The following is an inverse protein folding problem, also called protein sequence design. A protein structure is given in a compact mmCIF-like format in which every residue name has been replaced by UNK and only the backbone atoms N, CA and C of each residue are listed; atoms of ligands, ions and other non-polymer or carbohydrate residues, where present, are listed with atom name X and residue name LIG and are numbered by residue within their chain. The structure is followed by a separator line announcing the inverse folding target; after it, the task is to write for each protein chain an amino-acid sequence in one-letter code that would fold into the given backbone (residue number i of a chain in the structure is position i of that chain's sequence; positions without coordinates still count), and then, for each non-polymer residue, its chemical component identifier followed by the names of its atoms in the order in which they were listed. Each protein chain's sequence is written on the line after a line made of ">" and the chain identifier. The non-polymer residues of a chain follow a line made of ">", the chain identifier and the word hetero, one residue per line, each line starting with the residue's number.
data_IF_606733643393
#
_entry.id   IF_606733643393
#
_cell.length_a   1.000
_cell.length_b   1.000
_cell.length_c   1.000
_cell.angle_alpha   90.00
_cell.angle_beta   90.00
_cell.angle_gamma   90.00
#
_symmetry.space_group_name_H-M   'P 1'
#
loop_
_entity.id
_entity.type
_entity.pdbx_description
1 polymer ?
#
# COMPACT_ATOMS: atom_id res chain seq x y z
N UNK A 1 17.70 -17.64 -9.91
CA UNK A 1 18.36 -16.21 -8.92
C UNK A 1 16.88 -15.89 -8.60
N UNK A 2 16.31 -15.57 -7.39
CA UNK A 2 14.83 -15.77 -6.72
C UNK A 2 14.65 -14.18 -6.67
N UNK A 3 13.50 -13.33 -6.67
CA UNK A 3 13.42 -12.38 -6.95
C UNK A 3 14.15 -11.40 -5.57
N UNK A 4 14.89 -10.70 -6.08
CA UNK A 4 15.38 -9.72 -5.20
C UNK A 4 14.36 -8.83 -4.24
N UNK A 5 14.07 -9.31 -3.41
CA UNK A 5 13.06 -7.91 -2.35
C UNK A 5 14.35 -6.22 -2.57
N UNK A 6 13.24 -5.90 -3.02
CA UNK A 6 13.65 -4.46 -3.70
C UNK A 6 13.60 -3.79 -2.08
N UNK A 7 14.17 -3.17 -1.30
CA UNK A 7 15.05 -2.78 -0.06
C UNK A 7 14.59 -1.43 -0.45
N UNK A 8 13.54 -0.83 0.72
CA UNK A 8 13.59 0.85 0.29
C UNK A 8 14.71 1.47 0.49
N UNK A 9 14.57 2.44 -0.30
CA UNK A 9 15.58 3.55 -0.21
C UNK A 9 16.18 4.45 -1.75
N UNK A 10 17.33 5.00 -1.20
CA UNK A 10 17.11 6.19 -2.40
C UNK A 10 18.80 5.11 -3.34
N UNK A 11 18.28 4.71 -4.67
CA UNK A 11 19.02 4.14 -5.55
C UNK A 11 19.64 5.21 -6.64
N UNK A 12 20.65 4.84 -7.21
CA UNK A 12 21.02 5.86 -8.54
C UNK A 12 21.22 4.53 -9.50
N UNK A 13 20.63 5.00 -11.02
CA UNK A 13 20.71 4.00 -11.97
C UNK A 13 21.93 4.74 -13.11
N UNK A 14 22.81 4.61 -13.33
CA UNK A 14 23.75 4.98 -14.55
C UNK A 14 23.00 4.40 -15.90
N UNK A 15 22.58 4.67 -17.26
CA UNK A 15 22.18 4.35 -18.34
C UNK A 15 23.72 4.41 -19.18
N UNK A 16 24.26 3.47 -19.29
CA UNK A 16 25.53 3.28 -19.79
C UNK A 16 25.55 2.96 -21.59
N UNK A 17 25.74 4.04 -22.50
CA UNK A 17 25.71 3.92 -23.83
C UNK A 17 26.94 3.10 -24.84
N UNK A 18 26.47 2.33 -25.91
CA UNK A 18 27.08 2.07 -26.73
C UNK A 18 28.61 1.77 -26.79
N UNK A 19 29.33 3.11 -26.54
CA UNK A 19 30.82 3.27 -26.55
C UNK A 19 31.19 3.75 -25.26
N UNK A 20 31.07 3.39 -24.24
CA UNK A 20 31.44 3.51 -22.54
C UNK A 20 31.61 5.33 -22.13
N UNK A 21 30.91 5.84 -23.08
CA UNK A 21 30.73 7.11 -22.26
C UNK A 21 29.04 7.59 -21.25
N UNK A 22 29.76 7.94 -20.09
CA UNK A 22 28.21 7.86 -19.32
C UNK A 22 27.64 8.87 -19.70
N UNK A 23 26.56 8.68 -19.86
CA UNK A 23 25.58 9.92 -20.30
C UNK A 23 24.30 10.13 -19.12
N UNK A 24 23.84 9.52 -18.34
CA UNK A 24 23.06 9.88 -17.77
C UNK A 24 23.06 9.17 -16.73
N UNK A 25 22.69 9.68 -15.08
CA UNK A 25 22.62 8.99 -13.78
C UNK A 25 20.82 9.54 -13.42
N UNK A 26 20.00 8.68 -13.08
CA UNK A 26 19.16 8.81 -12.00
C UNK A 26 18.67 8.20 -10.99
N UNK A 27 18.44 9.18 -9.84
CA UNK A 27 18.26 9.08 -8.86
C UNK A 27 16.72 8.35 -8.75
N UNK A 28 16.63 7.57 -7.67
CA UNK A 28 15.21 6.60 -7.63
C UNK A 28 15.13 6.62 -6.09
N UNK A 29 14.20 7.01 -5.49
CA UNK A 29 13.32 6.88 -4.57
C UNK A 29 12.90 5.72 -4.11
N UNK A 30 12.93 4.56 -3.86
CA UNK A 30 12.05 3.43 -3.67
C UNK A 30 11.51 3.17 -2.28
N UNK A 31 10.25 3.26 -2.48
CA UNK A 31 9.41 3.31 -0.60
C UNK A 31 8.55 1.70 -0.93
N UNK A 32 8.24 1.33 0.72
CA UNK A 32 7.32 -0.11 -0.03
C UNK A 32 5.95 0.44 0.70
N UNK A 33 4.69 -0.07 -0.07
CA UNK A 33 3.36 0.15 0.74
C UNK A 33 3.55 -0.74 1.35
N UNK A 34 2.64 -0.89 2.69
CA UNK A 34 2.74 -1.71 3.94
C UNK A 34 0.52 -1.49 3.97
N UNK A 35 0.37 -2.80 4.58
CA UNK A 35 -1.14 -2.98 4.82
C UNK A 35 -1.16 -3.81 6.00
N UNK A 36 -1.78 -2.90 7.36
CA UNK A 36 -2.34 -3.68 8.70
C UNK A 36 -3.62 -3.29 8.62
N UNK A 37 -4.06 -4.38 9.86
CA UNK A 37 -5.53 -4.68 10.09
C UNK A 37 -5.64 -5.06 11.51
N UNK A 38 -6.35 -3.85 11.98
CA UNK A 38 -6.64 -3.90 13.72
C UNK A 38 -8.11 -4.16 14.01
N UNK A 39 -8.52 -5.06 14.97
CA UNK A 39 -9.76 -4.33 15.56
C UNK A 39 -10.06 -3.51 16.34
N UNK A 40 -11.48 -2.70 16.32
CA UNK A 40 -11.48 -1.46 17.12
C UNK A 40 -12.56 -1.49 17.70
N UNK A 41 -12.97 -0.94 18.77
CA UNK A 41 -14.57 -0.89 18.93
C UNK A 41 -15.05 0.42 19.20
N UNK A 42 -16.11 0.60 18.52
CA UNK A 42 -16.70 1.91 18.20
C UNK A 42 -17.38 2.46 19.97
N UNK A 43 -17.86 3.72 19.98
CA UNK A 43 -18.35 4.02 21.56
C UNK A 43 -19.51 3.59 21.60
N UNK A 44 -19.96 3.08 20.44
CA UNK A 44 -21.67 2.29 20.65
C UNK A 44 -21.29 0.51 21.20
N UNK A 45 -19.95 0.20 21.32
CA UNK A 45 -19.76 -1.07 21.46
C UNK A 45 -19.31 -2.49 20.18
N UNK A 46 -20.04 -1.86 19.20
CA UNK A 46 -19.75 -2.40 17.83
C UNK A 46 -18.03 -2.88 17.39
N UNK A 47 -18.44 -4.04 16.99
CA UNK A 47 -16.76 -4.33 16.66
C UNK A 47 -16.72 -3.91 15.11
N UNK A 48 -15.35 -2.87 14.81
CA UNK A 48 -15.22 -2.51 13.58
C UNK A 48 -13.78 -3.07 13.81
N UNK A 49 -13.34 -2.83 11.76
CA UNK A 49 -11.76 -3.08 11.42
C UNK A 49 -11.21 -1.81 11.22
N UNK A 50 -9.84 -1.48 11.53
CA UNK A 50 -9.10 -0.45 11.30
C UNK A 50 -8.33 -0.99 10.88
N UNK A 51 -8.14 -0.02 9.16
CA UNK A 51 -7.23 -0.53 8.21
C UNK A 51 -5.74 0.51 8.30
N UNK A 52 -5.10 0.09 8.01
CA UNK A 52 -3.88 1.17 7.67
C UNK A 52 -3.16 0.93 6.58
N UNK A 53 -2.97 1.85 5.95
CA UNK A 53 -2.18 1.61 4.74
C UNK A 53 -1.19 2.93 4.65
N UNK A 54 0.55 2.83 4.73
CA UNK A 54 1.06 3.26 4.97
C UNK A 54 2.57 2.87 4.00
N UNK A 55 3.17 4.48 3.64
CA UNK A 55 4.26 3.93 3.13
C UNK A 55 6.08 3.81 3.98
N UNK A 56 6.71 3.32 3.23
CA UNK A 56 8.10 2.86 4.37
C UNK A 56 9.24 3.00 3.11
N UNK A 57 10.36 3.97 3.86
CA UNK A 57 10.25 5.27 4.70
C UNK A 57 9.29 6.27 4.75
N UNK A 58 8.65 6.70 5.53
CA UNK A 58 7.44 7.46 5.64
C UNK A 58 7.93 8.88 5.19
N UNK A 59 7.09 8.98 3.73
CA UNK A 59 6.98 10.06 3.40
C UNK A 59 5.55 10.47 2.50
N UNK A 60 5.65 11.33 2.05
CA UNK A 60 4.35 12.21 1.40
C UNK A 60 3.15 11.28 0.74
N UNK A 61 2.31 10.69 1.52
CA UNK A 61 1.34 10.26 0.93
C UNK A 61 0.33 11.30 0.68
N UNK A 62 0.10 11.56 -1.07
CA UNK A 62 -0.90 13.00 -1.19
C UNK A 62 -1.74 12.60 -1.80
N UNK A 63 -2.44 11.30 -1.62
CA UNK A 63 -3.80 10.80 -1.90
C UNK A 63 -3.84 8.90 -1.63
N UNK A 64 -4.84 8.63 -0.85
CA UNK A 64 -5.22 7.55 -0.75
C UNK A 64 -6.86 7.26 -1.15
N UNK A 65 -7.13 6.33 -2.03
CA UNK A 65 -8.89 5.72 -2.58
C UNK A 65 -8.90 4.71 -1.92
N UNK A 66 -10.13 4.64 -0.90
CA UNK A 66 -10.29 3.39 -0.42
C UNK A 66 -11.68 2.91 -1.30
N UNK A 67 -11.10 1.90 -2.29
CA UNK A 67 -12.15 0.98 -2.87
C UNK A 67 -13.01 -0.31 -2.47
N UNK A 68 -14.10 -0.80 -1.99
CA UNK A 68 -14.72 -2.14 -2.52
C UNK A 68 -14.99 -2.59 -3.89
N UNK A 69 -14.44 -3.91 -3.85
CA UNK A 69 -14.88 -3.58 -5.51
C UNK A 69 -14.69 -2.99 -6.44
N UNK A 70 -15.36 -2.07 -7.40
CA UNK A 70 -15.02 -0.64 -8.32
C UNK A 70 -15.93 -0.08 -7.63
N UNK A 71 -16.22 0.36 -6.14
CA UNK A 71 -17.17 1.53 -6.14
C UNK A 71 -16.64 1.99 -4.63
N UNK A 72 -16.81 2.70 -3.71
CA UNK A 72 -16.48 3.48 -2.27
C UNK A 72 -16.56 1.83 -1.62
N UNK A 73 -16.13 2.24 -0.70
CA UNK A 73 -16.53 0.79 0.37
C UNK A 73 -17.97 1.59 1.26
N UNK A 74 -18.89 0.17 1.23
CA UNK A 74 -20.16 0.39 2.31
C UNK A 74 -19.48 0.21 3.72
N UNK A 75 -21.16 0.94 4.18
CA UNK A 75 -21.18 1.01 5.15
C UNK A 75 -21.21 2.13 6.00
N UNK A 76 -21.09 2.06 7.43
CA UNK A 76 -20.49 2.78 8.79
C UNK A 76 -18.88 3.24 8.65
N UNK A 77 -18.46 4.54 7.47
CA UNK A 77 -16.50 4.36 7.95
C UNK A 77 -16.57 5.36 7.55
N UNK A 78 -15.26 5.74 8.27
CA UNK A 78 -14.41 7.32 8.70
C UNK A 78 -12.91 6.93 7.94
N UNK A 79 -12.38 7.74 7.11
CA UNK A 79 -11.23 7.94 6.64
C UNK A 79 -10.50 9.16 6.84
N UNK A 80 -8.93 8.76 7.91
CA UNK A 80 -7.59 9.99 8.10
C UNK A 80 -6.94 9.74 7.20
N UNK A 81 -6.38 10.75 7.46
CA UNK A 81 -5.16 10.79 6.09
C UNK A 81 -3.77 11.28 7.46
N UNK A 82 -2.67 11.22 7.30
CA UNK A 82 -1.55 11.92 8.06
C UNK A 82 -0.18 11.38 6.97
N UNK A 83 0.90 12.14 7.28
CA UNK A 83 2.10 11.88 6.51
C UNK A 83 2.58 10.76 6.57
N UNK A 84 2.51 10.09 4.96
CA UNK A 84 3.04 8.74 4.92
C UNK A 84 2.08 7.07 5.04
N UNK A 85 0.78 7.49 5.42
CA UNK A 85 -0.59 7.06 6.29
C UNK A 85 -1.91 7.21 5.86
N UNK A 86 -2.32 6.35 5.72
CA UNK A 86 -3.94 6.43 5.80
C UNK A 86 -4.84 5.10 6.21
N UNK A 87 -5.76 6.14 7.12
CA UNK A 87 -6.30 5.37 7.86
C UNK A 87 -8.05 4.62 7.63
N UNK A 88 -8.58 3.91 7.63
CA UNK A 88 -10.21 3.41 7.58
C UNK A 88 -10.28 2.64 8.10
N UNK A 89 -11.57 3.29 9.41
CA UNK A 89 -12.36 2.67 10.11
C UNK A 89 -13.49 1.92 9.34
N UNK A 90 -13.87 1.05 9.82
CA UNK A 90 -15.48 0.11 9.35
C UNK A 90 -15.81 -0.71 10.26
N UNK A 91 -17.25 0.22 10.23
CA UNK A 91 -17.89 -1.07 11.02
C UNK A 91 -18.80 -1.45 10.74
N UNK A 92 -19.32 -2.39 10.91
CA UNK A 92 -20.59 -3.25 10.50
C UNK A 92 -21.75 -2.03 9.86
N UNK A 93 -22.81 -2.27 9.58
CA UNK A 93 -23.92 -1.15 9.16
C UNK A 93 -25.21 -2.06 9.85
N UNK A 94 -25.93 -1.06 9.90
CA UNK A 94 -26.76 -1.80 10.75
C UNK A 94 -27.62 -1.97 9.82
N UNK A 95 -28.34 -3.52 9.48
CA UNK A 95 -29.00 -3.71 8.69
C UNK A 95 -28.65 -5.57 9.12
N UNK A 96 -29.13 -6.47 8.80
CA UNK A 96 -29.09 -8.25 8.58
C UNK A 96 -27.70 -8.37 8.30
N UNK A 97 -26.85 -9.44 9.26
CA UNK A 97 -25.34 -9.80 9.01
C UNK A 97 -25.52 -10.25 7.51
N UNK A 98 -24.06 -10.16 6.43
CA UNK A 98 -24.15 -9.71 5.27
C UNK A 98 -24.29 -11.51 5.17
N UNK A 99 -24.86 -12.30 4.15
CA UNK A 99 -25.09 -13.64 4.22
C UNK A 99 -23.55 -14.81 4.35
N UNK A 100 -24.13 -14.82 5.63
CA UNK A 100 -22.74 -16.12 5.93
C UNK A 100 -22.87 -16.97 4.75
N UNK A 101 -22.15 -16.83 3.93
CA UNK A 101 -21.34 -17.74 2.45
C UNK A 101 -21.57 -16.96 1.19
N UNK A 102 -20.71 -15.91 1.05
CA UNK A 102 -19.40 -16.30 -0.07
C UNK A 102 -18.54 -15.55 -0.65
N UNK A 103 -18.01 -14.93 0.23
CA UNK A 103 -16.36 -13.94 -0.10
C UNK A 103 -16.74 -13.06 1.10
N UNK A 104 -15.08 -12.52 1.14
CA UNK A 104 -14.81 -11.84 2.40
C UNK A 104 -14.65 -10.33 1.95
N UNK A 105 -15.30 -9.31 2.45
CA UNK A 105 -15.31 -8.14 1.58
C UNK A 105 -13.87 -7.48 1.80
N UNK A 106 -13.40 -7.71 0.18
CA UNK A 106 -12.24 -6.95 -0.09
C UNK A 106 -11.91 -5.49 -0.31
N UNK A 107 -11.45 -4.75 0.58
CA UNK A 107 -11.10 -3.24 0.61
C UNK A 107 -9.42 -3.54 0.03
N UNK A 108 -9.48 -2.18 -0.99
CA UNK A 108 -8.26 -1.58 -1.54
C UNK A 108 -8.18 -0.21 -0.76
N UNK A 109 -6.45 -0.36 -0.60
CA UNK A 109 -6.04 1.44 -0.61
C UNK A 109 -5.36 1.20 -1.54
N UNK A 110 -5.35 2.23 -2.93
CA UNK A 110 -4.51 2.76 -3.87
C UNK A 110 -4.01 3.64 -3.83
N UNK A 111 -2.85 3.93 -3.43
CA UNK A 111 -1.82 4.92 -3.48
C UNK A 111 -1.29 5.92 -4.76
N UNK A 112 -1.46 5.15 -5.96
CA UNK A 112 -1.34 5.45 -7.21
C UNK A 112 -2.16 4.12 -7.95
N UNK A 113 -2.44 4.29 -9.37
CA UNK A 113 -3.22 3.34 -10.59
C UNK A 113 -3.01 2.16 -10.42
N UNK A 114 -1.51 1.68 -10.00
CA UNK A 114 -1.56 0.51 -9.96
C UNK A 114 -0.56 0.38 -8.78
N UNK A 115 -0.50 0.89 -7.56
CA UNK A 115 -0.59 0.28 -6.21
C UNK A 115 -1.20 0.76 -5.12
N UNK A 116 -1.33 -0.67 -4.58
CA UNK A 116 -2.08 -0.21 -3.41
C UNK A 116 -2.20 -1.71 -2.84
N UNK A 117 -2.41 -1.85 -1.80
CA UNK A 117 -2.83 -3.22 -0.35
C UNK A 117 -4.34 -3.33 -0.52
N UNK A 118 -4.27 -4.75 -0.24
CA UNK A 118 -5.94 -5.43 0.03
C UNK A 118 -6.02 -6.01 1.36
N UNK A 119 -7.02 -5.61 2.14
CA UNK A 119 -7.45 -6.08 3.10
C UNK A 119 -8.89 -6.73 3.27
N UNK A 120 -8.58 -8.01 3.96
CA UNK A 120 -9.61 -9.32 3.80
C UNK A 120 -10.59 -9.21 4.90
N UNK A 121 -11.66 -8.77 5.05
CA UNK A 121 -12.61 -8.31 6.30
C UNK A 121 -12.72 -9.91 6.46
N UNK A 122 -12.28 -10.99 6.48
CA UNK A 122 -12.74 -12.32 7.12
C UNK A 122 -11.63 -12.59 8.20
N UNK A 123 -12.02 -13.19 8.95
CA UNK A 123 -11.65 -13.34 10.59
C UNK A 123 -9.96 -14.07 10.54
N UNK A 124 -9.01 -13.17 11.54
CA UNK A 124 -8.01 -13.57 11.20
C UNK A 124 -6.99 -12.55 10.59
N UNK A 125 -6.30 -11.61 11.51
CA UNK A 125 -5.11 -11.04 11.09
C UNK A 125 -4.11 -11.75 10.06
N UNK A 126 -3.48 -10.60 8.71
CA UNK A 126 -2.71 -11.05 8.29
C UNK A 126 -2.10 -9.95 8.02
N UNK A 127 -0.69 -9.72 8.45
CA UNK A 127 0.07 -8.96 8.07
C UNK A 127 0.71 -8.77 6.25
N UNK A 128 0.12 -8.29 5.54
CA UNK A 128 -0.14 -8.32 3.86
C UNK A 128 1.40 -7.17 3.80
N UNK A 129 2.47 -7.55 3.69
CA UNK A 129 3.65 -6.53 3.12
C UNK A 129 3.12 -6.33 1.68
N UNK A 130 3.12 -5.09 1.33
CA UNK A 130 3.03 -4.83 0.07
C UNK A 130 4.17 -4.97 -1.09
N UNK A 131 4.04 -4.83 -2.07
CA UNK A 131 5.07 -4.40 -3.07
C UNK A 131 6.03 -3.22 -2.79
N UNK A 132 7.16 -3.60 -3.49
CA UNK A 132 7.73 -2.45 -3.43
C UNK A 132 7.77 -1.60 -4.45
N UNK A 133 7.14 -0.37 -4.75
CA UNK A 133 6.70 0.68 -5.51
C UNK A 133 8.40 0.78 -6.32
N UNK A 134 8.66 0.73 -7.23
CA UNK A 134 9.71 1.03 -8.40
C UNK A 134 8.98 1.84 -9.18
N UNK A 135 9.81 2.81 -9.96
CA UNK A 135 9.34 3.40 -11.34
C UNK A 135 9.03 2.74 -12.28
N UNK A 136 8.22 2.58 -13.73
CA UNK A 136 8.22 1.65 -14.66
C UNK A 136 8.69 1.52 -15.06
N UNK A 137 9.94 2.31 -15.49
CA UNK A 137 11.04 2.40 -16.20
C UNK A 137 12.35 2.34 -16.23
N UNK A 138 12.86 1.05 -16.02
CA UNK A 138 14.15 0.41 -15.77
C UNK A 138 14.62 0.27 -17.09
N UNK A 139 15.77 0.71 -17.96
CA UNK A 139 16.61 0.69 -18.64
C UNK A 139 17.46 -0.46 -17.96
N UNK A 140 18.27 -1.14 -18.43
CA UNK A 140 19.32 -2.24 -18.19
C UNK A 140 20.24 -1.49 -16.88
N UNK A 141 20.15 -1.02 -16.10
CA UNK A 141 20.53 -0.42 -15.09
C UNK A 141 21.73 -1.06 -14.10
N UNK A 142 22.94 -0.41 -13.84
CA UNK A 142 23.37 -1.05 -12.78
C UNK A 142 23.25 -0.25 -11.47
N UNK A 143 22.92 -0.71 -10.81
CA UNK A 143 22.31 -0.12 -9.12
C UNK A 143 23.02 -0.23 -7.92
N UNK A 144 23.55 0.86 -7.56
CA UNK A 144 24.03 1.44 -6.27
C UNK A 144 22.79 1.63 -5.63
N UNK A 145 23.22 0.85 -4.16
CA UNK A 145 22.50 1.63 -2.89
C UNK A 145 23.12 3.13 -2.07
N UNK A 146 22.87 3.95 -2.14
CA UNK A 146 23.65 5.13 -1.25
C UNK A 146 23.51 4.46 0.38
N UNK A 147 25.21 4.78 0.63
CA UNK A 147 24.52 4.55 1.94
C UNK A 147 25.28 5.89 2.70
N UNK A 148 24.82 6.17 3.48
CA UNK A 148 24.82 7.57 4.21
C UNK A 148 24.97 7.07 5.84
#
# INVERSE_FOLDING_TARGET
>A
RGPRRETPGRYWCAVLGQRYKYQNWRVYDVSLLKGSQLSARAADGSSCSLLLCSVFPARRLDFATWLEGKGPVRGRVQSFWSEGAALLLVCPGEGPPEPRGRRPRIIRCLVSQNKGVSFSLAGKLREQVGRAVAPSSSPTCWSGKQVG
#
